data_IF_198911557015
#
_entry.id   IF_198911557015
#
_cell.length_a   1.000
_cell.length_b   1.000
_cell.length_c   1.000
_cell.angle_alpha   90.00
_cell.angle_beta   90.00
_cell.angle_gamma   90.00
#
_symmetry.space_group_name_H-M   'P 1'
#
loop_
_entity.id
_entity.type
_entity.pdbx_description
1 polymer ?
#
# COMPACT_ATOMS: atom_id res chain seq x y z
N UNK A 1 -50.41 -38.92 22.05
CA UNK A 1 -48.99 -39.04 23.02
C UNK A 1 -47.92 -39.97 21.97
N UNK A 2 -47.15 -39.38 21.08
CA UNK A 2 -46.21 -40.44 20.28
C UNK A 2 -44.84 -40.82 21.50
N UNK A 3 -45.10 -42.04 21.47
CA UNK A 3 -43.81 -42.94 22.44
C UNK A 3 -42.92 -42.98 21.68
N UNK A 4 -42.24 -42.12 22.36
CA UNK A 4 -40.88 -42.09 21.73
C UNK A 4 -39.85 -43.34 21.78
N UNK A 5 -39.86 -44.26 20.77
CA UNK A 5 -39.31 -45.65 20.53
C UNK A 5 -37.75 -45.25 21.27
N UNK A 6 -37.61 -46.19 22.37
CA UNK A 6 -36.32 -46.21 22.86
C UNK A 6 -35.05 -47.12 22.45
N UNK A 7 -35.67 -47.99 21.22
CA UNK A 7 -34.81 -48.51 20.26
C UNK A 7 -33.93 -47.55 19.39
N UNK A 8 -34.74 -46.20 19.42
CA UNK A 8 -33.76 -45.57 18.68
C UNK A 8 -32.69 -44.35 19.13
N UNK A 9 -32.84 -44.07 20.39
CA UNK A 9 -32.18 -43.60 21.22
C UNK A 9 -30.59 -43.88 21.13
N UNK A 10 -30.33 -44.89 20.61
CA UNK A 10 -28.78 -45.04 20.19
C UNK A 10 -28.89 -44.70 18.86
N UNK A 11 -29.03 -44.85 17.77
CA UNK A 11 -29.21 -44.37 16.59
C UNK A 11 -29.49 -42.45 16.74
N UNK A 12 -30.29 -42.29 17.14
CA UNK A 12 -30.04 -40.57 17.55
C UNK A 12 -28.96 -39.81 18.03
N UNK A 13 -28.80 -40.25 19.20
CA UNK A 13 -27.12 -40.34 19.86
C UNK A 13 -25.95 -40.33 18.80
N UNK A 14 -25.74 -41.32 18.28
CA UNK A 14 -24.92 -41.36 17.07
C UNK A 14 -25.15 -40.28 15.83
N UNK A 15 -25.99 -39.99 15.27
CA UNK A 15 -26.40 -38.86 14.22
C UNK A 15 -26.41 -37.77 14.82
N UNK A 16 -26.51 -37.63 15.95
CA UNK A 16 -26.37 -36.26 17.18
C UNK A 16 -24.90 -36.24 17.15
N UNK A 17 -24.43 -37.10 17.88
CA UNK A 17 -22.63 -37.15 18.04
C UNK A 17 -22.17 -37.02 16.70
N UNK A 18 -22.38 -37.51 15.41
CA UNK A 18 -21.83 -37.27 13.91
C UNK A 18 -22.11 -36.08 13.44
N UNK A 19 -22.86 -35.52 13.45
CA UNK A 19 -23.90 -33.85 12.96
C UNK A 19 -22.59 -32.95 13.84
N UNK A 20 -22.10 -33.32 14.94
CA UNK A 20 -21.65 -32.33 15.86
C UNK A 20 -20.26 -32.59 15.31
N UNK A 21 -19.33 -33.48 14.95
CA UNK A 21 -18.40 -33.82 14.72
C UNK A 21 -18.54 -32.85 13.28
N UNK A 22 -19.00 -33.00 12.11
CA UNK A 22 -18.74 -32.31 11.33
C UNK A 22 -19.09 -30.65 11.53
N UNK A 23 -19.84 -30.17 11.87
CA UNK A 23 -20.00 -29.08 12.31
C UNK A 23 -19.04 -28.40 13.01
N UNK A 24 -17.87 -29.18 13.72
CA UNK A 24 -16.94 -28.93 14.36
C UNK A 24 -15.63 -28.59 13.39
N UNK A 25 -15.45 -29.57 12.46
CA UNK A 25 -14.68 -29.69 11.07
C UNK A 25 -15.18 -28.57 10.17
N UNK A 26 -16.43 -28.46 9.76
CA UNK A 26 -16.86 -27.16 8.83
C UNK A 26 -16.52 -25.77 9.49
N UNK A 27 -16.34 -25.56 11.26
CA UNK A 27 -15.92 -24.71 11.99
C UNK A 27 -14.42 -23.81 11.76
N UNK A 28 -13.60 -25.29 11.79
CA UNK A 28 -12.20 -25.27 11.46
C UNK A 28 -11.74 -24.81 10.20
N UNK A 29 -12.54 -25.40 9.46
CA UNK A 29 -12.17 -24.84 7.66
C UNK A 29 -12.64 -23.35 7.83
N UNK A 30 -13.87 -22.97 8.20
CA UNK A 30 -14.17 -21.72 8.25
C UNK A 30 -13.26 -20.50 8.68
N UNK A 31 -12.79 -21.39 9.56
CA UNK A 31 -11.17 -20.47 10.57
C UNK A 31 -9.98 -20.25 9.54
N UNK A 32 -9.49 -21.76 8.71
CA UNK A 32 -8.50 -21.31 8.29
C UNK A 32 -9.12 -20.37 6.71
N UNK A 33 -10.34 -20.59 6.39
CA UNK A 33 -10.47 -19.25 5.49
C UNK A 33 -10.39 -17.88 5.85
N UNK A 34 -10.56 -17.96 7.31
CA UNK A 34 -10.30 -16.08 8.05
C UNK A 34 -9.16 -15.99 7.85
N UNK A 35 -8.41 -17.17 8.59
CA UNK A 35 -6.68 -16.74 8.61
C UNK A 35 -6.38 -16.88 7.17
N UNK A 36 -6.77 -17.42 6.29
CA UNK A 36 -5.89 -16.96 4.84
C UNK A 36 -6.24 -15.62 4.45
N UNK A 37 -7.48 -15.04 4.32
CA UNK A 37 -8.42 -13.78 4.52
C UNK A 37 -7.10 -12.47 4.98
N UNK A 38 -6.77 -12.81 6.01
CA UNK A 38 -6.00 -11.97 7.18
C UNK A 38 -4.58 -12.09 6.74
N UNK A 39 -4.14 -13.19 6.42
CA UNK A 39 -2.66 -13.01 5.80
C UNK A 39 -2.17 -12.35 4.38
N UNK A 40 -3.53 -13.13 3.64
CA UNK A 40 -3.77 -11.58 1.99
C UNK A 40 -3.44 -10.27 2.29
N UNK A 41 -4.33 -10.00 3.86
CA UNK A 41 -4.41 -8.64 3.70
C UNK A 41 -3.18 -7.97 4.10
N UNK A 42 -3.01 -8.65 5.03
CA UNK A 42 -0.96 -8.08 6.01
C UNK A 42 -0.33 -8.18 5.35
N UNK A 43 -0.25 -9.04 3.96
CA UNK A 43 1.02 -9.64 2.92
C UNK A 43 0.78 -8.13 1.91
N UNK A 44 -0.52 -7.65 1.39
CA UNK A 44 -0.88 -6.67 0.71
C UNK A 44 -0.42 -5.47 0.96
N UNK A 45 -0.96 -5.01 2.29
CA UNK A 45 -0.43 -4.04 3.21
C UNK A 45 1.89 -3.52 3.25
N UNK A 46 1.94 -4.86 3.90
CA UNK A 46 3.15 -4.89 4.44
C UNK A 46 4.29 -5.23 3.09
N UNK A 47 3.87 -4.86 2.26
CA UNK A 47 4.24 -5.42 0.61
C UNK A 47 3.97 -4.00 -0.38
N UNK A 48 3.33 -4.51 -1.50
CA UNK A 48 2.82 -3.82 -2.34
C UNK A 48 1.76 -1.88 -1.88
N UNK A 49 1.92 -2.31 -0.96
CA UNK A 49 0.81 -1.58 -0.02
C UNK A 49 1.64 -0.10 0.58
N UNK A 50 3.44 -0.18 0.99
CA UNK A 50 4.22 0.22 1.89
C UNK A 50 4.96 0.78 0.68
N UNK A 51 5.05 0.39 -1.01
CA UNK A 51 5.49 0.64 -1.92
C UNK A 51 4.75 1.55 -2.43
N UNK A 52 3.76 1.56 -2.49
CA UNK A 52 2.95 2.68 -3.46
C UNK A 52 2.08 3.88 -2.56
N UNK A 53 1.99 3.55 -0.97
CA UNK A 53 2.42 4.73 0.12
C UNK A 53 3.62 5.69 -0.29
N UNK A 54 4.66 4.89 -0.11
CA UNK A 54 5.84 6.25 -0.08
C UNK A 54 5.98 6.54 -1.88
N UNK A 55 5.57 5.73 -2.73
CA UNK A 55 5.47 6.23 -4.12
C UNK A 55 4.31 7.61 -4.42
N UNK A 56 3.35 7.36 -3.46
CA UNK A 56 2.12 8.03 -3.71
C UNK A 56 2.79 9.63 -2.80
N UNK A 57 3.85 9.49 -1.74
CA UNK A 57 4.44 11.04 -1.26
C UNK A 57 5.39 11.59 -1.87
N UNK A 58 6.18 10.46 -2.56
CA UNK A 58 7.51 11.08 -3.11
C UNK A 58 6.49 11.75 -4.49
N UNK A 59 5.37 11.56 -5.43
CA UNK A 59 4.53 12.13 -6.11
C UNK A 59 4.16 13.48 -5.47
N UNK A 60 3.61 13.64 -4.54
CA UNK A 60 3.24 14.71 -3.83
C UNK A 60 4.20 15.59 -3.28
N UNK A 61 5.55 15.08 -2.64
CA UNK A 61 7.07 16.20 -2.29
C UNK A 61 7.07 16.97 -3.88
N UNK A 62 7.31 16.17 -4.89
CA UNK A 62 7.30 16.86 -6.33
C UNK A 62 6.99 17.56 -6.42
N UNK A 63 5.64 17.58 -6.51
CA UNK A 63 4.77 18.67 -6.53
C UNK A 63 4.88 19.50 -6.06
N UNK A 64 4.52 19.53 -5.02
CA UNK A 64 4.82 20.57 -3.58
C UNK A 64 6.24 21.25 -4.10
N UNK A 65 6.98 20.56 -4.20
CA UNK A 65 8.55 21.59 -4.80
C UNK A 65 8.44 22.38 -6.20
N UNK A 66 7.85 21.87 -7.31
CA UNK A 66 7.75 22.48 -8.42
C UNK A 66 6.69 23.46 -8.62
N UNK A 67 5.84 23.43 -7.36
CA UNK A 67 4.74 24.66 -6.83
C UNK A 67 5.63 25.79 -6.19
N UNK A 68 6.74 25.55 -5.09
CA UNK A 68 7.45 26.42 -4.70
C UNK A 68 8.42 27.01 -6.26
N UNK A 69 9.44 26.32 -6.05
CA UNK A 69 9.85 26.27 -7.72
C UNK A 69 9.00 27.36 -8.38
N UNK A 70 7.74 27.39 -9.01
CA UNK A 70 6.93 28.20 -9.89
C UNK A 70 6.63 29.42 -8.89
N UNK A 71 6.37 29.47 -7.68
CA UNK A 71 6.32 30.46 -6.95
C UNK A 71 7.87 31.67 -6.97
N UNK A 72 8.74 31.43 -7.19
CA UNK A 72 10.38 31.96 -7.17
C UNK A 72 10.58 32.35 -8.39
N UNK A 73 10.00 31.90 -9.25
CA UNK A 73 10.10 32.41 -10.65
C UNK A 73 9.11 33.46 -10.74
N UNK A 74 8.07 33.60 -10.33
CA UNK A 74 6.93 34.26 -10.33
C UNK A 74 7.68 35.60 -9.96
N UNK A 75 8.01 35.32 -8.94
CA UNK A 75 8.84 36.53 -7.90
C UNK A 75 9.92 37.03 -8.55
N UNK A 76 11.08 36.10 -9.30
CA UNK A 76 12.09 36.66 -10.09
C UNK A 76 11.46 37.56 -11.26
N UNK A 77 10.14 37.61 -12.30
CA UNK A 77 9.79 37.78 -13.09
C UNK A 77 8.98 39.29 -12.79
N UNK A 78 8.56 39.62 -11.37
CA UNK A 78 8.00 40.73 -10.79
C UNK A 78 9.80 41.75 -10.43
N UNK A 79 10.65 41.02 -10.07
CA UNK A 79 11.26 41.83 -9.48
C UNK A 79 12.37 42.51 -11.06
N UNK A 80 12.29 41.82 -11.63
CA UNK A 80 13.03 41.47 -13.18
C UNK A 80 12.04 42.96 -13.84
N UNK A 81 10.80 42.82 -14.01
CA UNK A 81 9.65 43.87 -14.43
C UNK A 81 10.15 45.50 -13.51
N UNK A 82 9.91 45.06 -12.42
CA UNK A 82 10.35 46.18 -11.49
C UNK A 82 11.57 47.05 -11.46
N UNK A 83 12.48 45.86 -11.80
CA UNK A 83 13.72 46.98 -12.30
C UNK A 83 14.26 47.13 -12.76
N UNK A 84 13.94 47.02 -14.44
CA UNK A 84 13.40 47.48 -15.67
C UNK A 84 12.73 48.91 -15.86
N UNK A 85 11.76 49.38 -14.80
CA UNK A 85 10.86 50.32 -15.08
C UNK A 85 11.20 50.87 -14.03
N UNK A 86 12.27 51.24 -13.20
CA UNK A 86 12.60 52.11 -12.27
C UNK A 86 13.02 53.12 -12.48
N UNK A 87 12.93 54.13 -11.78
CA UNK A 87 13.50 55.54 -11.52
C UNK A 87 14.83 55.44 -11.47
N UNK A 88 15.66 56.26 -11.78
CA UNK A 88 17.49 56.45 -11.56
C UNK A 88 17.58 56.27 -9.96
N UNK A 89 16.57 56.65 -9.43
CA UNK A 89 16.96 57.08 -7.56
C UNK A 89 16.30 55.84 -6.97
N UNK A 90 15.70 55.00 -7.79
CA UNK A 90 15.32 53.67 -7.11
C UNK A 90 15.90 52.39 -7.37
N UNK A 91 17.08 52.61 -8.90
CA UNK A 91 17.50 51.52 -9.51
C UNK A 91 17.67 51.01 -8.97
N UNK A 92 18.67 51.24 -8.51
CA UNK A 92 20.46 50.15 -7.48
C UNK A 92 19.25 49.09 -6.65
N UNK A 93 18.28 49.54 -5.78
CA UNK A 93 17.72 49.06 -4.73
C UNK A 93 16.91 48.15 -5.53
N UNK A 94 16.40 48.29 -6.39
CA UNK A 94 15.60 47.24 -7.56
C UNK A 94 16.41 46.45 -7.61
N UNK A 95 17.87 46.61 -8.41
CA UNK A 95 18.52 45.86 -8.68
C UNK A 95 18.89 44.45 -8.13
N UNK A 96 19.41 44.94 -6.66
CA UNK A 96 19.48 44.39 -5.60
C UNK A 96 18.48 43.40 -5.39
N UNK A 97 17.40 43.66 -5.84
CA UNK A 97 16.30 43.23 -5.20
C UNK A 97 16.04 41.79 -6.60
N UNK A 98 16.25 42.14 -7.47
CA UNK A 98 16.01 41.33 -8.97
C UNK A 98 17.39 40.19 -8.44
N UNK A 99 18.82 40.49 -7.78
CA UNK A 99 19.96 39.82 -7.55
C UNK A 99 19.56 38.65 -6.60
N UNK A 100 19.38 39.04 -5.58
CA UNK A 100 18.12 38.26 -4.85
C UNK A 100 17.39 36.91 -4.73
N UNK A 101 16.24 37.73 -5.86
CA UNK A 101 15.26 36.63 -6.43
C UNK A 101 16.24 35.87 -7.19
N UNK A 102 16.61 36.22 -8.16
CA UNK A 102 17.34 35.05 -8.87
C UNK A 102 18.46 33.72 -8.14
N UNK A 103 19.52 34.59 -7.32
CA UNK A 103 19.73 33.68 -6.28
C UNK A 103 18.91 32.43 -5.65
N UNK A 104 18.09 32.92 -5.20
CA UNK A 104 17.15 31.81 -4.30
C UNK A 104 16.07 31.29 -5.71
N UNK A 105 16.14 31.64 -6.72
CA UNK A 105 15.44 30.84 -7.90
C UNK A 105 16.41 30.21 -8.68
N UNK A 106 17.64 30.05 -8.32
CA UNK A 106 18.65 29.33 -8.92
C UNK A 106 18.41 28.06 -7.95
N UNK A 107 18.86 28.73 -6.69
CA UNK A 107 19.57 27.47 -5.53
C UNK A 107 17.84 26.27 -5.53
N UNK A 108 16.65 26.99 -6.01
CA UNK A 108 15.93 26.13 -5.46
C UNK A 108 15.33 25.15 -6.83
N UNK A 109 15.70 25.86 -7.71
CA UNK A 109 15.84 25.00 -9.16
C UNK A 109 17.18 24.08 -8.70
N UNK A 110 17.93 24.40 -8.59
CA UNK A 110 19.21 23.40 -8.57
C UNK A 110 19.06 22.00 -7.49
N UNK A 111 18.46 22.60 -6.73
CA UNK A 111 17.69 21.35 -5.32
C UNK A 111 16.85 20.70 -6.60
N UNK A 112 15.50 21.13 -6.70
CA UNK A 112 14.50 20.26 -7.46
C UNK A 112 14.88 19.48 -8.61
N UNK A 113 16.12 20.39 -9.85
CA UNK A 113 16.99 19.19 -10.69
C UNK A 113 17.47 18.10 -10.07
N UNK A 114 17.88 18.00 -8.80
CA UNK A 114 18.48 16.79 -8.44
C UNK A 114 17.78 15.73 -7.31
N UNK A 115 16.85 16.34 -7.15
CA UNK A 115 15.85 15.41 -6.56
C UNK A 115 14.55 14.62 -7.64
N UNK A 116 14.76 15.50 -7.95
CA UNK A 116 13.53 14.84 -9.64
C UNK A 116 14.83 13.97 -10.32
N UNK A 117 15.78 14.10 -10.64
CA UNK A 117 16.82 12.80 -10.88
C UNK A 117 16.53 11.83 -10.43
N UNK A 118 17.16 12.02 -8.96
CA UNK A 118 17.44 11.23 -8.12
C UNK A 118 15.74 10.04 -8.04
N UNK A 119 14.53 10.59 -7.47
CA UNK A 119 13.41 10.03 -7.90
C UNK A 119 13.41 9.31 -8.87
N UNK A 120 13.35 9.65 -9.84
CA UNK A 120 13.27 9.30 -11.29
C UNK A 120 14.49 8.00 -11.30
N UNK A 121 15.61 8.46 -10.97
CA UNK A 121 16.78 7.09 -10.83
C UNK A 121 16.55 6.08 -9.89
N UNK A 122 15.74 5.79 -9.27
CA UNK A 122 15.21 4.62 -8.10
C UNK A 122 13.78 4.23 -8.26
N UNK A 123 12.78 4.84 -8.67
CA UNK A 123 11.40 4.99 -8.52
C UNK A 123 11.04 3.34 -9.01
N UNK A 124 11.22 3.51 -10.26
CA UNK A 124 11.36 2.32 -10.94
C UNK A 124 11.58 0.88 -10.46
N UNK A 125 12.99 0.94 -9.89
CA UNK A 125 13.62 0.13 -9.22
C UNK A 125 12.56 -0.36 -7.70
N UNK A 126 12.59 0.66 -7.18
CA UNK A 126 11.79 0.30 -5.86
C UNK A 126 10.52 -0.17 -6.33
N UNK A 127 9.28 -0.05 -7.21
CA UNK A 127 7.99 -0.25 -7.19
C UNK A 127 8.71 -1.62 -7.75
N UNK A 128 9.56 -2.20 -9.25
CA UNK A 128 9.91 -3.83 -9.16
C UNK A 128 9.65 -4.51 -8.10
N UNK A 129 10.74 -3.77 -7.03
CA UNK A 129 11.17 -4.80 -5.62
C UNK A 129 9.95 -4.92 -4.71
N UNK A 130 8.90 -3.84 -4.66
CA UNK A 130 7.50 -4.18 -4.21
C UNK A 130 6.65 -4.68 -4.69
N UNK A 131 6.78 -4.90 -5.99
CA UNK A 131 5.65 -6.15 -6.90
C UNK A 131 6.16 -7.68 -6.91
N UNK A 132 7.37 -7.23 -6.61
CA UNK A 132 8.93 -8.92 -6.48
C UNK A 132 7.71 -9.91 -5.06
N UNK A 133 8.30 -8.88 -3.87
CA UNK A 133 7.88 -9.00 -2.70
C UNK A 133 6.99 -9.27 -2.29
N UNK A 134 5.62 -8.70 -3.37
CA UNK A 134 4.23 -9.00 -2.94
C UNK A 134 4.23 -10.05 -3.87
N UNK A 135 4.21 -10.47 -5.07
CA UNK A 135 4.16 -11.64 -5.74
C UNK A 135 4.82 -13.10 -4.67
N UNK A 136 5.94 -12.69 -4.15
CA UNK A 136 6.76 -14.01 -3.55
C UNK A 136 5.54 -14.07 -2.20
N UNK A 137 5.33 -13.15 -1.44
CA UNK A 137 4.41 -13.43 -0.53
C UNK A 137 2.99 -14.33 -0.61
N UNK A 138 2.16 -13.89 -2.09
CA UNK A 138 1.13 -13.98 -2.40
C UNK A 138 1.36 -15.53 -3.00
N UNK A 139 2.25 -15.89 -3.40
CA UNK A 139 2.61 -17.12 -3.67
C UNK A 139 2.85 -18.54 -2.51
N UNK A 140 3.48 -17.84 -1.58
CA UNK A 140 3.52 -18.36 -0.24
C UNK A 140 2.42 -18.76 0.09
N UNK A 141 1.90 -17.60 1.01
CA UNK A 141 0.41 -18.13 1.30
C UNK A 141 -0.63 -18.92 0.60
N UNK A 142 -0.62 -18.54 -0.76
CA UNK A 142 -1.71 -19.79 -1.62
C UNK A 142 -0.95 -21.21 -1.21
N UNK A 143 0.36 -21.33 -1.43
CA UNK A 143 1.14 -22.67 -0.89
C UNK A 143 0.52 -23.28 0.51
N UNK A 144 0.64 -22.40 1.61
CA UNK A 144 0.59 -23.08 2.56
C UNK A 144 -1.26 -22.93 2.85
N UNK A 145 -1.92 -22.46 1.89
CA UNK A 145 -3.63 -22.32 2.27
C UNK A 145 -4.10 -23.74 1.40
N UNK A 146 -3.46 -23.76 0.38
CA UNK A 146 -4.03 -25.50 -0.29
C UNK A 146 -3.41 -26.09 0.69
N UNK A 147 -2.00 -26.35 1.05
CA UNK A 147 -2.23 -27.44 1.78
C UNK A 147 -2.88 -27.37 2.94
N UNK A 148 -3.02 -26.35 4.14
CA UNK A 148 -4.18 -26.64 4.92
C UNK A 148 -5.41 -27.21 4.56
N UNK A 149 -6.05 -26.76 3.21
CA UNK A 149 -7.10 -27.25 2.72
C UNK A 149 -7.39 -28.57 2.29
N UNK A 150 -5.80 -29.00 1.76
CA UNK A 150 -5.98 -30.62 1.68
C UNK A 150 -5.93 -31.57 2.34
N UNK A 151 -5.21 -30.72 3.98
CA UNK A 151 -5.79 -31.62 5.51
C UNK A 151 -7.30 -31.51 5.54
N UNK A 152 -7.65 -30.50 5.73
CA UNK A 152 -8.87 -30.42 5.54
C UNK A 152 -10.05 -31.45 5.05
N UNK A 153 -9.69 -31.65 3.86
CA UNK A 153 -10.41 -32.28 2.82
C UNK A 153 -10.04 -33.89 3.12
N UNK A 154 -8.68 -34.19 3.40
CA UNK A 154 -8.36 -35.59 4.33
C UNK A 154 -9.38 -36.12 5.41
N UNK A 155 -9.50 -34.93 6.61
CA UNK A 155 -9.66 -35.50 7.76
C UNK A 155 -11.50 -35.40 7.46
N UNK A 156 -12.44 -34.75 6.72
CA UNK A 156 -13.58 -34.93 5.94
C UNK A 156 -13.57 -36.58 5.71
N UNK A 157 -12.79 -37.17 4.63
CA UNK A 157 -12.68 -38.22 3.83
C UNK A 157 -13.02 -39.05 4.59
N UNK A 158 -11.97 -39.40 5.76
CA UNK A 158 -11.89 -40.17 7.14
C UNK A 158 -13.32 -40.09 8.09
N UNK A 159 -14.40 -39.14 7.98
CA UNK A 159 -15.53 -39.21 8.52
C UNK A 159 -16.24 -40.08 7.68
N UNK A 160 -16.10 -39.60 6.39
CA UNK A 160 -17.26 -40.87 5.80
C UNK A 160 -16.87 -42.29 5.41
N UNK A 161 -15.75 -42.96 6.24
CA UNK A 161 -15.64 -44.18 6.54
C UNK A 161 -16.02 -44.80 7.94
#
# INVERSE_FOLDING_TARGET
MMAINLNNLPLMNFRCFHSREICVKLSEVIDSIKRNFESVAENNLSTLGLGLDLESRCQEAEKEMLYRRTCKLVELETASRNAERAKPVKKAAMDELKVAAEKEFDHVSGVAKQEIARFHSTHVELLRQALILWCEKQLETARDTSFRYSQHLQAFKGLGE
#
